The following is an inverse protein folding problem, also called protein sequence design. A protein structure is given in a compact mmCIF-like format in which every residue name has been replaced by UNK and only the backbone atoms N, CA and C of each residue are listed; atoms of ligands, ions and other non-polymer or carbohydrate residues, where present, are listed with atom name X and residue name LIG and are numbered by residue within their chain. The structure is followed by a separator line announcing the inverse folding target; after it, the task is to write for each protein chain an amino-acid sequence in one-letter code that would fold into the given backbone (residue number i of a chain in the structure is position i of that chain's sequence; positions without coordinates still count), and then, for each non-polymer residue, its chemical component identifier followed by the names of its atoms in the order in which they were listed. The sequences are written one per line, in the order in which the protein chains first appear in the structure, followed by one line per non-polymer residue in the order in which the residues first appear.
data_IF_398565652674
#
_entry.id   IF_398565652674
#
_cell.length_a   1.000
_cell.length_b   1.000
_cell.length_c   1.000
_cell.angle_alpha   90.00
_cell.angle_beta   90.00
_cell.angle_gamma   90.00
#
_symmetry.space_group_name_H-M   'P 1'
#
loop_
_entity.id
_entity.type
_entity.pdbx_description
1 polymer ?
#
# COMPACT_ATOMS: atom_id res chain seq x y z
N UNK A 1 -0.79 16.95 -10.68
CA UNK A 1 0.19 17.99 -10.61
C UNK A 1 1.16 18.41 -10.01
N UNK A 2 0.56 19.00 -8.92
CA UNK A 2 1.08 19.86 -7.47
C UNK A 2 1.00 18.82 -6.45
N UNK A 3 0.06 18.03 -6.27
CA UNK A 3 -0.14 16.19 -5.51
C UNK A 3 1.45 15.54 -5.90
N UNK A 4 1.52 15.05 -6.95
CA UNK A 4 2.43 14.12 -7.38
C UNK A 4 3.73 14.63 -7.19
N UNK A 5 3.98 16.15 -7.76
CA UNK A 5 5.51 16.60 -7.46
C UNK A 5 5.77 16.80 -5.61
N UNK A 6 4.52 16.97 -5.15
CA UNK A 6 4.77 17.20 -3.70
C UNK A 6 5.27 15.96 -3.02
N UNK A 7 4.71 14.87 -3.38
CA UNK A 7 4.92 13.52 -2.70
C UNK A 7 6.76 13.18 -2.40
N UNK A 8 7.65 13.18 -3.41
CA UNK A 8 9.00 12.96 -3.73
C UNK A 8 9.54 14.14 -2.32
N UNK A 9 8.81 15.43 -2.34
CA UNK A 9 9.67 16.33 -1.59
C UNK A 9 9.29 16.18 0.13
N UNK A 10 8.15 15.38 0.45
CA UNK A 10 7.36 14.86 1.28
C UNK A 10 8.29 14.12 1.84
N UNK A 11 8.54 12.59 0.91
CA UNK A 11 9.54 11.92 1.63
C UNK A 11 10.85 12.24 1.84
N UNK A 12 11.52 13.14 1.05
CA UNK A 12 12.83 14.15 1.74
C UNK A 12 12.72 14.74 3.02
N UNK A 13 11.82 16.06 2.91
CA UNK A 13 11.77 17.17 3.87
C UNK A 13 10.91 16.91 4.49
N UNK A 14 10.22 15.91 4.51
CA UNK A 14 8.86 15.47 5.68
C UNK A 14 7.67 17.23 5.80
N UNK A 15 7.18 17.24 6.99
CA UNK A 15 6.47 18.54 6.78
C UNK A 15 6.87 19.51 6.68
N UNK A 16 8.83 19.67 6.48
CA UNK A 16 9.01 20.81 6.60
C UNK A 16 9.07 21.55 5.35
N UNK A 17 8.26 21.14 3.98
CA UNK A 17 8.16 21.24 3.09
C UNK A 17 7.69 22.51 3.13
N UNK A 18 7.89 23.39 1.68
CA UNK A 18 7.08 24.73 1.90
C UNK A 18 6.50 24.53 0.60
N UNK A 19 5.36 25.54 0.73
CA UNK A 19 4.07 25.88 -1.08
C UNK A 19 5.13 26.27 -2.02
N UNK A 20 6.07 27.35 -1.96
CA UNK A 20 7.31 27.74 -2.60
C UNK A 20 7.93 26.74 -3.04
N UNK A 21 8.93 25.89 -2.87
CA UNK A 21 9.58 24.36 -3.38
C UNK A 21 8.86 23.96 -4.11
N UNK A 22 7.57 23.79 -3.52
CA UNK A 22 6.52 22.15 -4.35
C UNK A 22 6.11 23.67 -5.55
N UNK A 23 5.74 25.18 -5.40
CA UNK A 23 5.07 25.33 -7.22
C UNK A 23 6.95 25.25 -7.95
N UNK A 24 8.10 25.62 -7.05
CA UNK A 24 9.27 25.58 -8.04
C UNK A 24 9.24 24.19 -8.23
N UNK A 25 9.22 22.94 -7.72
CA UNK A 25 9.30 22.50 -8.37
C UNK A 25 8.68 21.65 -9.56
N UNK A 26 7.28 22.14 -9.34
CA UNK A 26 6.23 21.58 -10.48
C UNK A 26 6.16 23.24 -11.47
N UNK A 27 7.27 23.80 -11.33
CA UNK A 27 7.17 24.27 -12.68
C UNK A 27 6.35 25.55 -12.69
N UNK A 28 5.26 26.03 -11.34
CA UNK A 28 4.27 27.12 -11.29
C UNK A 28 4.50 28.15 -10.23
N UNK A 29 3.76 29.32 -10.21
CA UNK A 29 3.95 30.29 -9.53
C UNK A 29 3.19 29.68 -8.21
N UNK A 30 3.60 30.60 -6.89
CA UNK A 30 3.22 29.82 -5.83
C UNK A 30 1.96 30.40 -5.38
N UNK A 31 1.04 31.30 -6.38
CA UNK A 31 -0.08 31.58 -6.32
C UNK A 31 -1.04 30.67 -6.56
N UNK A 32 -0.50 30.03 -7.67
CA UNK A 32 -1.22 28.95 -8.10
C UNK A 32 -1.34 27.89 -7.42
N UNK A 33 -0.61 27.48 -6.37
CA UNK A 33 -0.77 26.64 -5.59
C UNK A 33 -1.94 27.12 -4.53
N UNK A 34 -1.85 28.52 -4.25
CA UNK A 34 -3.05 28.71 -3.26
C UNK A 34 -4.10 29.21 -4.24
N UNK A 35 -4.28 28.78 -5.16
CA UNK A 35 -5.71 28.68 -6.13
C UNK A 35 -6.48 27.33 -6.18
N UNK A 36 -5.79 26.64 -5.71
CA UNK A 36 -5.90 24.95 -5.99
C UNK A 36 -6.14 24.53 -4.22
N UNK A 37 -5.27 24.97 -3.31
CA UNK A 37 -5.64 24.98 -1.95
C UNK A 37 -5.43 26.01 -1.08
N UNK A 38 -6.30 25.74 0.15
CA UNK A 38 -6.56 26.88 0.77
C UNK A 38 -5.08 27.17 1.77
N UNK A 39 -4.12 26.24 2.09
CA UNK A 39 -2.72 26.40 2.83
C UNK A 39 -2.06 25.18 2.39
N UNK A 40 -0.85 25.43 3.26
CA UNK A 40 -0.01 24.11 2.87
C UNK A 40 -0.51 22.94 3.56
N UNK A 41 -1.49 22.93 4.75
CA UNK A 41 -2.12 21.85 5.49
C UNK A 41 -2.90 20.74 4.19
N UNK A 42 -3.56 21.63 3.69
CA UNK A 42 -4.67 21.13 2.42
C UNK A 42 -3.75 20.75 1.56
N UNK A 43 -2.48 21.03 1.33
CA UNK A 43 -1.75 20.50 0.17
C UNK A 43 -1.04 18.96 0.87
N UNK A 44 -0.80 19.05 2.00
CA UNK A 44 0.01 17.55 2.73
C UNK A 44 -1.28 16.89 3.18
N UNK A 45 -2.63 16.97 3.22
CA UNK A 45 -3.56 16.22 3.37
C UNK A 45 -3.93 15.40 2.12
N UNK A 46 -4.11 15.90 0.68
CA UNK A 46 -4.05 15.86 -0.54
C UNK A 46 -3.09 14.58 -0.71
N UNK A 47 -1.72 15.15 -0.22
CA UNK A 47 -0.50 14.05 -0.29
C UNK A 47 -1.01 13.04 0.45
N UNK A 48 -1.30 12.77 1.00
CA UNK A 48 -1.47 11.76 2.44
C UNK A 48 -2.86 10.95 1.90
N UNK A 49 -3.65 11.30 1.27
CA UNK A 49 -5.00 10.79 0.66
C UNK A 49 -4.81 10.16 -0.44
N UNK A 50 -3.75 10.84 -1.41
CA UNK A 50 -3.35 10.53 -2.86
C UNK A 50 -2.15 9.20 -2.26
N UNK A 51 -1.68 8.82 -1.63
CA UNK A 51 -0.81 7.61 -1.11
C UNK A 51 -1.38 6.67 -0.49
N UNK A 52 -2.68 7.05 0.24
CA UNK A 52 -3.53 5.85 1.00
C UNK A 52 -4.30 5.62 0.16
N UNK A 53 -4.28 5.73 -1.62
CA UNK A 53 -5.21 5.52 -2.44
C UNK A 53 -4.64 3.96 -3.13
N UNK A 54 -5.58 2.98 -2.97
CA UNK A 54 -4.68 1.93 -3.38
C UNK A 54 -5.17 1.66 -5.09
N UNK A 55 -5.51 2.57 -5.43
CA UNK A 55 -6.19 2.84 -6.65
C UNK A 55 -5.26 1.84 -7.90
N UNK A 56 -4.16 2.05 -8.08
CA UNK A 56 -2.78 1.58 -8.68
C UNK A 56 -2.43 0.11 -8.13
N UNK A 57 -2.33 -0.38 -6.71
CA UNK A 57 -2.03 -1.60 -6.77
C UNK A 57 -3.37 -2.31 -6.52
N UNK A 58 -4.64 -1.82 -6.56
CA UNK A 58 -5.91 -2.79 -7.21
C UNK A 58 -6.16 -2.76 -9.21
N UNK A 59 -5.27 -1.86 -9.86
CA UNK A 59 -5.13 -1.80 -10.79
C UNK A 59 -4.18 -2.92 -11.60
N UNK A 60 -3.23 -2.95 -10.12
CA UNK A 60 -2.00 -3.88 -10.82
C UNK A 60 -1.97 -5.44 -10.21
N UNK A 61 -3.12 -5.67 -9.06
CA UNK A 61 -3.47 -6.65 -9.10
C UNK A 61 -4.93 -7.63 -9.99
N UNK A 62 -5.28 -6.21 -10.65
CA UNK A 62 -6.23 -7.01 -11.86
C UNK A 62 -5.69 -6.97 -12.79
N UNK A 63 -4.62 -6.80 -13.32
CA UNK A 63 -3.80 -7.19 -14.70
C UNK A 63 -2.80 -8.26 -14.59
N UNK A 64 -2.90 -9.08 -13.47
CA UNK A 64 -2.27 -10.63 -13.10
C UNK A 64 -2.71 -11.21 -14.13
N UNK A 65 -2.12 -12.24 -14.70
CA UNK A 65 -1.99 -12.84 -15.84
C UNK A 65 -2.95 -14.25 -14.73
N UNK A 66 -4.32 -14.67 -15.06
CA UNK A 66 -4.80 -15.57 -14.30
C UNK A 66 -4.73 -17.10 -15.34
N UNK A 67 -3.83 -17.31 -16.11
CA UNK A 67 -3.09 -19.05 -16.92
C UNK A 67 -1.97 -18.38 -15.76
N UNK A 68 -0.77 -18.14 -15.26
CA UNK A 68 0.22 -18.24 -14.26
C UNK A 68 -0.08 -19.42 -13.36
N UNK A 69 0.86 -20.15 -12.84
CA UNK A 69 0.52 -20.92 -11.83
C UNK A 69 0.10 -20.20 -10.37
N UNK A 70 -0.24 -20.58 -9.43
CA UNK A 70 -1.02 -19.80 -8.63
C UNK A 70 0.13 -19.39 -7.62
N UNK A 71 1.01 -19.97 -7.55
CA UNK A 71 2.33 -19.45 -7.10
C UNK A 71 2.94 -18.21 -7.26
N UNK A 72 2.88 -17.89 -8.94
CA UNK A 72 3.85 -16.98 -9.87
C UNK A 72 2.78 -15.83 -9.55
N UNK A 73 1.68 -16.24 -9.64
CA UNK A 73 0.23 -15.12 -9.43
C UNK A 73 0.40 -14.40 -8.03
N UNK A 74 0.35 -15.16 -7.40
CA UNK A 74 0.91 -14.77 -5.60
C UNK A 74 2.22 -13.94 -5.39
N UNK A 75 3.20 -14.29 -5.95
CA UNK A 75 4.26 -13.32 -6.13
C UNK A 75 4.16 -12.07 -6.80
N UNK A 76 3.69 -12.35 -7.68
CA UNK A 76 3.58 -10.73 -8.14
C UNK A 76 2.43 -9.58 -7.59
N UNK A 77 0.93 -10.38 -7.55
CA UNK A 77 0.23 -9.91 -6.03
C UNK A 77 1.23 -8.94 -4.45
N UNK A 78 1.90 -9.79 -4.35
CA UNK A 78 3.08 -9.61 -2.98
C UNK A 78 3.66 -8.33 -3.66
N UNK A 79 3.87 -8.11 -4.87
CA UNK A 79 5.58 -7.17 -5.49
C UNK A 79 4.58 -6.10 -5.45
N UNK A 80 2.77 -6.55 -6.19
CA UNK A 80 2.29 -5.06 -6.01
C UNK A 80 2.12 -4.49 -4.86
N UNK A 81 1.24 -5.17 -3.98
CA UNK A 81 1.19 -4.41 -2.81
C UNK A 81 2.08 -4.15 -2.00
N UNK A 82 3.82 -4.81 -1.87
CA UNK A 82 4.65 -4.49 -1.17
C UNK A 82 5.13 -3.30 -1.73
N UNK A 83 5.48 -2.81 -3.00
CA UNK A 83 5.58 -1.66 -3.69
C UNK A 83 4.39 -0.91 -3.52
N UNK A 84 3.24 -1.02 -3.31
CA UNK A 84 2.27 0.23 -2.61
C UNK A 84 2.70 0.59 -1.24
N UNK A 85 2.51 -0.52 -0.42
CA UNK A 85 3.35 -0.03 0.99
C UNK A 85 4.63 1.14 1.06
N UNK A 86 5.14 0.21 0.08
CA UNK A 86 6.87 0.78 0.53
C UNK A 86 6.79 2.23 0.02
N UNK A 87 5.94 3.02 -1.27
CA UNK A 87 5.50 4.22 -1.71
C UNK A 87 4.83 5.34 -0.39
N UNK A 88 4.01 4.38 0.60
CA UNK A 88 3.51 4.70 1.74
C UNK A 88 4.39 4.73 2.83
N UNK A 89 5.09 3.96 3.31
CA UNK A 89 5.86 4.19 4.37
C UNK A 89 6.82 5.41 4.14
N UNK A 90 7.35 5.20 3.10
CA UNK A 90 8.69 6.55 2.28
C UNK A 90 7.98 7.98 2.65
N UNK A 91 6.81 7.93 2.00
CA UNK A 91 5.64 9.51 2.57
C UNK A 91 5.43 9.98 3.95
N UNK A 92 4.90 8.71 4.63
CA UNK A 92 4.23 8.78 6.36
C UNK A 92 5.74 8.92 6.75
N UNK A 93 6.67 7.95 6.54
CA UNK A 93 8.05 8.24 7.70
C UNK A 93 8.33 9.47 7.30
N UNK A 94 8.68 9.95 6.47
CA UNK A 94 9.51 11.59 6.30
C UNK A 94 8.32 12.75 6.91
N UNK A 95 6.42 12.19 7.31
CA UNK A 95 5.86 13.40 7.73
C UNK A 95 6.45 12.80 9.27
N UNK A 96 6.09 11.72 9.38
CA UNK A 96 6.55 11.64 11.42
C UNK A 96 7.72 11.53 11.76
N UNK A 97 8.43 11.94 11.31
CA UNK A 97 10.05 12.54 11.70
C UNK A 97 10.29 13.74 11.55
N UNK A 98 9.86 14.61 10.97
CA UNK A 98 9.91 15.98 10.88
C UNK A 98 8.59 17.11 12.34
N UNK A 99 8.43 15.47 12.88
CA UNK A 99 7.12 16.27 14.00
C UNK A 99 5.70 17.13 13.45
N UNK A 100 5.64 16.76 12.52
CA UNK A 100 3.54 16.36 12.93
C UNK A 100 2.89 15.83 13.65
N UNK A 101 2.37 16.17 14.85
CA UNK A 101 1.66 14.89 15.60
C UNK A 101 0.53 14.28 14.95
N UNK A 102 0.51 13.35 15.25
CA UNK A 102 -0.85 12.65 14.72
C UNK A 102 -2.19 13.75 14.63
N UNK A 103 -1.99 14.99 14.36
CA UNK A 103 -3.40 15.85 14.29
C UNK A 103 -4.12 15.20 13.12
N UNK A 104 -5.17 13.91 13.53
CA UNK A 104 -5.62 13.70 12.85
C UNK A 104 -6.71 14.30 12.03
N UNK A 105 -6.55 14.05 10.56
CA UNK A 105 -6.67 14.58 9.61
C UNK A 105 -8.61 15.67 10.30
N UNK A 106 -8.75 16.26 10.10
CA UNK A 106 -10.45 16.68 9.74
C UNK A 106 -10.97 15.80 9.25
N UNK A 107 -11.75 14.87 9.86
CA UNK A 107 -12.38 14.07 8.63
C UNK A 107 -13.02 14.52 7.46
N UNK A 108 -12.55 14.15 6.41
CA UNK A 108 -13.37 14.41 5.41
C UNK A 108 -14.80 13.63 5.96
N UNK A 109 -15.55 14.77 5.17
CA UNK A 109 -17.09 14.15 5.35
C UNK A 109 -17.66 13.26 4.98
N UNK A 110 -16.89 12.08 4.47
CA UNK A 110 -16.53 10.34 4.50
C UNK A 110 -15.63 9.84 5.48
N UNK A 111 -16.55 9.47 6.53
CA UNK A 111 -15.47 8.65 7.28
C UNK A 111 -14.72 7.47 7.09
N UNK A 112 -14.93 6.35 7.98
CA UNK A 112 -14.14 4.80 8.17
C UNK A 112 -14.49 4.36 6.68
N UNK A 113 -15.92 4.70 6.09
CA UNK A 113 -16.11 3.78 4.65
C UNK A 113 -15.14 4.26 3.93
N UNK A 114 -13.83 4.56 3.38
CA UNK A 114 -12.90 4.36 2.21
C UNK A 114 -11.92 4.02 2.77
N UNK A 115 -11.70 3.68 3.80
CA UNK A 115 -10.36 2.79 3.97
C UNK A 115 -11.33 1.56 4.28
N UNK A 116 -11.88 0.83 4.49
CA UNK A 116 -13.11 -0.12 4.71
C UNK A 116 -13.40 -0.46 3.68
N UNK A 117 -13.57 -0.22 2.71
CA UNK A 117 -13.69 0.16 1.06
C UNK A 117 -12.69 -0.73 0.27
N UNK A 118 -11.50 0.24 0.71
CA UNK A 118 -10.24 -0.24 -0.44
C UNK A 118 -9.72 -1.56 0.53
N UNK A 119 -9.52 -2.21 1.98
CA UNK A 119 -9.53 -3.68 1.98
C UNK A 119 -10.20 -4.48 1.36
N UNK A 120 -11.43 -4.20 1.72
CA UNK A 120 -12.52 -4.86 1.02
C UNK A 120 -12.20 -5.19 -0.47
N UNK A 121 -11.96 -4.01 -1.30
CA UNK A 121 -11.47 -3.97 -2.50
C UNK A 121 -9.91 -5.05 -2.83
N UNK A 122 -8.73 -4.39 -2.07
CA UNK A 122 -7.84 -5.11 -1.99
C UNK A 122 -8.17 -6.90 -1.80
N UNK A 123 -9.16 -7.46 -0.53
CA UNK A 123 -9.30 -8.83 -0.06
C UNK A 123 -10.05 -9.22 -1.89
N UNK A 124 -11.15 -8.56 -2.40
CA UNK A 124 -11.56 -8.83 -3.63
C UNK A 124 -10.61 -9.42 -4.67
N UNK A 125 -9.52 -8.29 -4.97
CA UNK A 125 -8.67 -8.40 -5.81
C UNK A 125 -7.60 -10.04 -5.77
N UNK A 126 -7.38 -10.00 -4.41
CA UNK A 126 -6.51 -10.95 -4.07
C UNK A 126 -7.65 -12.40 -4.13
N UNK A 127 -9.32 -12.09 -3.73
CA UNK A 127 -9.50 -13.75 -4.02
C UNK A 127 -9.77 -14.38 -5.24
N UNK A 128 -10.23 -13.22 -5.95
CA UNK A 128 -9.73 -13.66 -7.74
C UNK A 128 -8.36 -14.32 -8.32
N UNK A 129 -7.71 -14.05 -7.73
CA UNK A 129 -5.99 -14.74 -7.95
C UNK A 129 -5.96 -16.39 -7.99
N UNK A 130 -7.14 -16.59 -6.68
CA UNK A 130 -6.86 -18.15 -6.14
C UNK A 130 -8.11 -18.47 -6.95
N UNK A 131 -9.35 -17.75 -7.57
CA UNK A 131 -10.84 -18.39 -8.15
C UNK A 131 -10.45 -19.86 -9.09
N UNK A 132 -9.69 -19.62 -10.12
CA UNK A 132 -9.18 -20.20 -11.07
C UNK A 132 -8.53 -21.85 -10.25
N UNK A 133 -8.32 -22.17 -9.27
CA UNK A 133 -7.64 -23.20 -8.26
C UNK A 133 -8.01 -23.52 -7.62
N UNK A 134 -9.81 -22.63 -7.36
CA UNK A 134 -10.58 -23.01 -6.09
C UNK A 134 -10.47 -24.68 -5.58
N UNK A 135 -10.90 -25.28 -6.67
CA UNK A 135 -11.18 -27.06 -6.36
C UNK A 135 -10.19 -28.08 -5.84
N UNK A 136 -8.82 -27.21 -6.13
CA UNK A 136 -7.83 -27.82 -5.54
C UNK A 136 -7.18 -27.12 -4.25
N UNK A 137 -8.06 -26.51 -3.39
CA UNK A 137 -7.70 -25.57 -2.36
C UNK A 137 -8.35 -26.65 -1.05
N UNK A 138 -7.53 -26.55 -0.09
CA UNK A 138 -8.10 -27.12 1.16
C UNK A 138 -8.84 -26.24 1.87
N UNK A 139 -8.84 -24.88 1.49
CA UNK A 139 -9.79 -24.15 2.24
C UNK A 139 -10.39 -23.26 1.03
N UNK A 140 -11.41 -22.39 0.97
CA UNK A 140 -12.24 -21.68 0.80
C UNK A 140 -11.42 -19.97 0.30
N UNK A 141 -11.22 -19.48 -1.08
CA UNK A 141 -10.65 -19.07 -1.33
C UNK A 141 -10.43 -17.49 -0.75
N UNK A 142 -11.15 -16.92 -0.31
CA UNK A 142 -11.60 -15.89 0.73
C UNK A 142 -11.02 -15.91 1.97
N UNK A 143 -11.12 -17.32 2.66
CA UNK A 143 -9.79 -17.86 4.03
C UNK A 143 -8.71 -17.55 3.61
N UNK A 144 -8.30 -17.85 2.68
CA UNK A 144 -7.23 -17.94 1.85
C UNK A 144 -6.22 -16.20 1.39
N UNK A 145 -6.98 -15.84 0.85
CA UNK A 145 -6.99 -14.56 0.80
C UNK A 145 -6.69 -13.83 2.00
N UNK A 146 -7.53 -13.80 2.95
CA UNK A 146 -7.19 -13.22 4.00
C UNK A 146 -6.03 -14.30 5.28
N UNK A 147 -5.68 -15.08 5.29
CA UNK A 147 -4.24 -15.68 5.85
C UNK A 147 -3.24 -14.67 4.49
N UNK A 148 -3.33 -15.07 3.31
CA UNK A 148 -2.48 -14.53 2.42
C UNK A 148 -2.19 -12.89 2.89
N UNK A 149 -3.08 -12.17 3.02
CA UNK A 149 -3.06 -10.70 3.18
C UNK A 149 -1.95 -10.58 4.90
N UNK A 150 -2.65 -11.28 6.15
CA UNK A 150 -2.22 -11.20 6.93
C UNK A 150 -0.56 -11.64 6.92
N UNK A 151 -0.26 -12.87 6.38
CA UNK A 151 1.16 -12.97 6.51
C UNK A 151 2.03 -12.04 5.64
N UNK A 152 1.57 -11.62 4.21
CA UNK A 152 2.42 -10.79 3.86
C UNK A 152 2.34 -9.27 4.61
N UNK A 153 1.56 -8.51 5.25
CA UNK A 153 1.39 -7.46 6.11
C UNK A 153 2.01 -7.39 7.36
N UNK A 154 1.94 -9.06 7.73
CA UNK A 154 2.48 -9.25 8.90
C UNK A 154 4.25 -8.74 9.54
N UNK A 155 4.63 -9.10 7.61
CA UNK A 155 5.90 -8.72 7.68
C UNK A 155 6.99 -7.51 8.52
N UNK A 156 5.84 -6.65 8.73
CA UNK A 156 6.18 -5.85 8.83
C UNK A 156 6.25 -5.03 10.53
N UNK A 157 6.76 -6.27 10.98
CA UNK A 157 7.01 -5.99 12.80
C UNK A 157 8.47 -5.53 12.73
N UNK A 158 8.50 -4.34 13.19
CA UNK A 158 9.25 -3.91 14.10
C UNK A 158 10.93 -4.01 14.05
N UNK A 159 11.56 -2.74 14.13
CA UNK A 159 13.57 -3.02 14.44
C UNK A 159 13.86 -3.64 16.01
N UNK A 160 14.54 -4.54 15.62
CA UNK A 160 14.97 -5.32 16.67
C UNK A 160 15.36 -6.60 16.86
N UNK A 161 14.84 -7.65 16.23
CA UNK A 161 15.82 -8.73 16.02
C UNK A 161 15.63 -9.46 14.84
N UNK A 162 16.87 -9.40 14.13
CA UNK A 162 17.81 -10.12 13.20
C UNK A 162 16.77 -11.58 13.08
N UNK A 163 15.89 -11.65 12.76
CA UNK A 163 15.73 -12.96 12.43
C UNK A 163 15.37 -13.03 11.05
N UNK A 164 15.96 -13.96 10.70
CA UNK A 164 15.81 -14.56 9.43
C UNK A 164 14.78 -14.80 8.81
N UNK A 165 14.17 -13.67 8.10
CA UNK A 165 12.42 -13.16 7.67
C UNK A 165 13.07 -14.13 6.45
N UNK A 166 11.60 -15.35 6.51
CA UNK A 166 11.26 -16.20 5.59
C UNK A 166 11.21 -15.30 4.20
N UNK A 167 11.45 -15.87 2.91
CA UNK A 167 11.65 -14.82 1.56
C UNK A 167 10.23 -14.94 1.32
N UNK A 168 10.13 -13.46 0.38
CA UNK A 168 8.67 -13.93 -0.82
C UNK A 168 7.73 -15.71 -0.86
N UNK A 169 8.94 -16.55 -1.38
CA UNK A 169 8.85 -17.39 -2.49
C UNK A 169 8.45 -18.68 -0.86
N UNK A 170 9.17 -18.43 0.25
CA UNK A 170 9.32 -19.07 1.26
C UNK A 170 7.52 -19.17 1.87
N UNK A 171 7.24 -17.63 1.70
CA UNK A 171 5.98 -17.88 2.78
C UNK A 171 4.64 -18.33 1.75
N UNK A 172 5.07 -18.01 0.12
CA UNK A 172 4.18 -18.44 -0.55
C UNK A 172 3.71 -19.94 -0.62
N UNK A 173 4.86 -20.91 -0.37
CA UNK A 173 5.06 -22.36 -0.22
C UNK A 173 4.55 -22.45 0.59
N UNK A 174 4.79 -21.79 1.98
CA UNK A 174 4.64 -22.28 3.43
C UNK A 174 3.12 -22.33 2.80
N UNK A 175 2.33 -20.74 2.39
CA UNK A 175 0.71 -21.10 2.35
C UNK A 175 -0.07 -21.88 1.68
N UNK A 176 0.62 -22.44 0.12
CA UNK A 176 0.48 -23.55 -0.42
C UNK A 176 0.62 -24.44 -0.33
N UNK A 177 1.34 -25.01 0.51
CA UNK A 177 2.06 -26.43 0.50
C UNK A 177 2.24 -26.90 2.66
N UNK A 178 2.26 -26.03 3.41
CA UNK A 178 2.14 -26.25 5.00
C UNK A 178 3.75 -25.68 5.09
N UNK A 179 4.30 -26.60 6.70
CA UNK A 179 5.03 -26.85 6.83
C UNK A 179 5.58 -27.79 7.13
N UNK A 180 4.78 -28.89 7.32
CA UNK A 180 4.72 -29.93 7.94
C UNK A 180 4.92 -30.73 6.64
N UNK A 181 5.92 -31.97 5.63
CA UNK A 181 5.53 -32.83 4.89
C UNK A 181 5.12 -34.15 5.12
N UNK A 182 4.08 -34.63 4.93
CA UNK A 182 3.90 -35.79 5.29
C UNK A 182 5.37 -36.78 5.21
N UNK A 183 5.11 -37.69 5.70
CA UNK A 183 6.09 -39.06 5.05
C UNK A 183 5.70 -39.35 4.67
N UNK A 184 5.65 -39.73 3.17
CA UNK A 184 5.38 -40.82 2.86
C UNK A 184 6.08 -42.47 3.14
#
# INVERSE_FOLDING_TARGET
MIVQTALPLIAQHGAAVTTAQIARAAGIGEATVFRVFADKDAVLQACIATVLDPTVALEDLGAIDLTLPLADRLLEAADALDAYLDRMGTVLGGLHASGLPNRRPPAPTDGPSRRDDAQAATREAVVALFEPDGDRLRLPTDVLADAYLRLLFGRTAGPGRPVEKPDRRQLIDLLLNGAFRESR
#
